data_IF_620166588706
#
_entry.id   IF_620166588706
#
_cell.length_a   1.000
_cell.length_b   1.000
_cell.length_c   1.000
_cell.angle_alpha   90.00
_cell.angle_beta   90.00
_cell.angle_gamma   90.00
#
_symmetry.space_group_name_H-M   'P 1'
#
loop_
_entity.id
_entity.type
_entity.pdbx_description
1 polymer ?
#
# COMPACT_ATOMS: atom_id res chain seq x y z
N UNK A 1 6.37 -17.13 13.77
CA UNK A 1 5.54 -15.62 13.67
C UNK A 1 7.19 -14.89 13.74
N UNK A 2 6.11 -13.95 12.49
CA UNK A 2 7.12 -12.74 12.32
C UNK A 2 7.47 -12.16 13.26
N UNK A 3 8.82 -11.91 13.64
CA UNK A 3 9.59 -11.39 15.11
C UNK A 3 9.69 -9.53 14.54
N UNK A 4 8.59 -8.79 14.75
CA UNK A 4 8.74 -7.55 15.12
C UNK A 4 9.60 -6.90 15.60
N UNK A 5 10.59 -5.88 15.14
CA UNK A 5 11.35 -5.05 15.92
C UNK A 5 10.58 -4.26 17.45
N UNK A 6 11.45 -4.04 18.68
CA UNK A 6 10.56 -3.61 19.75
C UNK A 6 10.07 -2.07 18.98
N UNK A 7 11.38 -1.62 18.59
CA UNK A 7 10.97 -0.26 17.64
C UNK A 7 9.76 -0.21 16.97
N UNK A 8 9.50 -1.08 16.19
CA UNK A 8 8.26 -1.45 15.81
C UNK A 8 6.69 -1.46 16.17
N UNK A 9 6.68 -2.28 17.42
CA UNK A 9 5.53 -2.32 18.65
C UNK A 9 5.26 -1.32 18.90
N UNK A 10 6.46 -0.35 19.11
CA UNK A 10 6.42 0.68 19.88
C UNK A 10 5.53 1.58 19.00
N UNK A 11 6.13 1.83 17.72
CA UNK A 11 5.27 2.40 16.58
C UNK A 11 3.75 2.39 16.33
N UNK A 12 3.74 1.15 16.25
CA UNK A 12 2.57 0.72 16.23
C UNK A 12 1.58 1.07 17.50
N UNK A 13 1.95 0.96 18.54
CA UNK A 13 1.16 1.47 19.70
C UNK A 13 1.26 2.92 19.71
N UNK A 14 1.78 3.42 19.03
CA UNK A 14 1.63 5.28 19.06
C UNK A 14 0.68 5.49 17.82
N UNK A 15 1.32 4.50 16.93
CA UNK A 15 -0.01 4.90 15.72
C UNK A 15 -1.52 4.76 16.16
N UNK A 16 -1.46 3.50 17.25
CA UNK A 16 -3.40 3.36 17.56
C UNK A 16 -3.66 4.09 18.83
N UNK A 17 -2.66 5.02 19.53
CA UNK A 17 -3.13 5.88 20.42
C UNK A 17 -3.61 6.92 19.25
N UNK A 18 -2.69 7.65 18.52
CA UNK A 18 -3.20 8.54 17.65
C UNK A 18 -4.59 8.55 16.71
N UNK A 19 -4.66 7.04 16.49
CA UNK A 19 -6.20 6.98 15.94
C UNK A 19 -7.44 6.56 16.85
N UNK A 20 -7.15 6.05 17.59
CA UNK A 20 -7.89 6.83 19.46
C UNK A 20 -8.50 8.05 19.82
N UNK A 21 -7.65 8.76 19.14
CA UNK A 21 -7.48 10.40 19.98
C UNK A 21 -8.26 11.04 18.40
N UNK A 22 -7.92 10.78 17.45
CA UNK A 22 -8.67 11.54 16.15
C UNK A 22 -9.86 11.92 15.80
N UNK A 23 -10.28 13.17 16.43
CA UNK A 23 -11.94 13.83 15.45
C UNK A 23 -12.26 12.93 14.65
N UNK A 24 -11.51 13.42 13.26
CA UNK A 24 -11.85 13.05 11.88
C UNK A 24 -10.28 12.29 11.45
N UNK A 25 -10.77 11.32 10.50
CA UNK A 25 -9.50 10.30 9.92
C UNK A 25 -9.57 10.04 8.65
N UNK A 26 -8.52 10.54 7.90
CA UNK A 26 -8.84 9.97 6.36
C UNK A 26 -7.68 8.99 5.84
N UNK A 27 -7.94 8.13 5.22
CA UNK A 27 -7.10 7.15 4.52
C UNK A 27 -6.84 7.43 3.18
N UNK A 28 -5.60 7.65 2.78
CA UNK A 28 -5.11 8.00 1.49
C UNK A 28 -4.68 6.34 1.21
N UNK A 29 -5.00 5.67 0.21
CA UNK A 29 -4.91 4.54 -0.19
C UNK A 29 -4.13 4.30 -1.73
N UNK A 30 -3.32 3.55 -2.13
CA UNK A 30 -3.19 2.99 -3.55
C UNK A 30 -3.04 1.54 -3.61
N UNK A 31 -3.32 1.14 -4.97
CA UNK A 31 -3.27 -0.38 -4.88
C UNK A 31 -3.18 -1.47 -4.30
N UNK A 32 -2.44 -0.82 -3.84
CA UNK A 32 -1.14 -1.93 -2.40
C UNK A 32 -2.24 -2.90 -2.24
N UNK A 33 -3.05 -1.73 -1.26
CA UNK A 33 -4.31 -2.52 -0.55
C UNK A 33 -4.96 -3.47 -1.08
N UNK A 34 -5.55 -3.90 -2.06
CA UNK A 34 -6.14 -5.11 -3.04
C UNK A 34 -5.56 -6.06 -3.17
N UNK A 35 -4.01 -5.66 -3.29
CA UNK A 35 -3.14 -6.98 -3.65
C UNK A 35 -3.40 -8.17 -2.71
N UNK A 36 -3.28 -8.29 -1.86
CA UNK A 36 -3.92 -9.42 -0.92
C UNK A 36 -5.65 -9.95 -1.09
N UNK A 37 -6.02 -9.17 -1.61
CA UNK A 37 -7.48 -9.80 -2.50
C UNK A 37 -7.40 -10.45 -3.57
N UNK A 38 -5.91 -10.56 -4.30
CA UNK A 38 -6.04 -10.85 -5.21
C UNK A 38 -5.83 -10.09 -6.51
N UNK A 39 -6.36 -8.88 -6.69
CA UNK A 39 -6.04 -7.98 -7.45
C UNK A 39 -4.87 -7.43 -7.50
N UNK A 40 -3.99 -7.45 -8.77
CA UNK A 40 -2.83 -6.88 -9.05
C UNK A 40 -2.18 -5.85 -9.29
N UNK A 41 -1.42 -5.26 -8.28
CA UNK A 41 -1.14 -3.52 -8.22
C UNK A 41 -0.07 -3.53 -9.87
N UNK A 42 0.32 -1.94 -9.82
CA UNK A 42 1.06 -1.94 -11.10
C UNK A 42 2.44 -2.06 -11.23
N UNK A 43 2.80 -2.02 -9.77
CA UNK A 43 4.37 -1.48 -9.58
C UNK A 43 5.64 -2.79 -8.73
N UNK A 44 4.70 -3.56 -8.42
CA UNK A 44 5.41 -4.77 -6.94
C UNK A 44 6.50 -5.56 -8.33
N UNK A 45 7.55 -5.73 -7.80
CA UNK A 45 8.82 -6.04 -8.20
C UNK A 45 8.43 -7.40 -8.63
N UNK A 46 8.60 -7.87 -10.47
CA UNK A 46 8.20 -9.16 -10.83
C UNK A 46 7.18 -9.21 -11.20
N UNK A 47 5.97 -8.50 -10.43
CA UNK A 47 4.77 -9.43 -10.14
C UNK A 47 3.75 -8.24 -10.39
N UNK A 48 3.98 -6.90 -10.67
CA UNK A 48 2.90 -5.59 -10.37
C UNK A 48 3.49 -5.64 -12.46
N UNK A 49 1.65 -4.89 -12.88
CA UNK A 49 1.37 -5.25 -14.39
C UNK A 49 2.87 -4.61 -15.29
N UNK A 50 3.78 -3.66 -14.63
CA UNK A 50 4.08 -3.02 -15.16
C UNK A 50 5.91 -3.84 -15.42
N UNK A 51 5.90 -4.76 -14.42
CA UNK A 51 6.97 -5.97 -14.76
C UNK A 51 6.43 -6.57 -16.41
N UNK A 52 5.46 -6.47 -16.96
CA UNK A 52 4.91 -6.90 -18.34
C UNK A 52 4.21 -5.93 -19.53
N UNK A 53 3.91 -5.08 -19.17
CA UNK A 53 3.34 -4.04 -20.28
C UNK A 53 3.91 -2.21 -19.80
N UNK A 54 4.13 -2.33 -21.40
CA UNK A 54 4.92 -0.91 -21.17
C UNK A 54 4.03 0.36 -20.62
N UNK A 55 3.96 1.34 -19.43
CA UNK A 55 2.93 2.03 -19.14
C UNK A 55 2.56 2.72 -19.67
N UNK A 56 3.24 3.75 -20.55
CA UNK A 56 2.85 4.70 -21.39
C UNK A 56 2.00 4.14 -22.81
N UNK A 57 2.12 3.09 -22.98
CA UNK A 57 1.33 2.78 -24.07
C UNK A 57 -0.15 2.39 -23.29
N UNK A 58 -0.04 1.78 -22.52
CA UNK A 58 -1.29 0.83 -21.41
C UNK A 58 -2.12 2.04 -20.67
N UNK A 59 -1.49 3.09 -20.31
CA UNK A 59 -1.98 3.94 -19.49
C UNK A 59 -1.68 5.17 -19.62
N UNK A 60 -1.45 5.59 -20.50
CA UNK A 60 -1.34 7.48 -20.92
C UNK A 60 -2.60 7.49 -21.69
N UNK A 61 -3.23 8.85 -21.85
CA UNK A 61 -4.72 9.28 -22.39
C UNK A 61 -3.88 9.72 -23.63
N UNK A 62 -4.14 9.28 -24.54
CA UNK A 62 -4.10 9.20 -25.87
C UNK A 62 -4.80 10.72 -26.41
N UNK A 63 -4.01 11.75 -26.23
CA UNK A 63 -4.07 13.41 -26.95
C UNK A 63 -3.28 13.55 -28.38
#
# INVERSE_FOLDING_TARGET
MIGLSGSTLEAIDYAAALIRQAKHIVALTGAGISTSSGIPDFRSEGKGLWAKDEPLEVASQST
#
